data_IF_096154595490
#
_entry.id   IF_096154595490
#
_cell.length_a   1.000
_cell.length_b   1.000
_cell.length_c   1.000
_cell.angle_alpha   90.00
_cell.angle_beta   90.00
_cell.angle_gamma   90.00
#
_symmetry.space_group_name_H-M   'P 1'
#
loop_
_entity.id
_entity.type
_entity.pdbx_description
1 polymer ?
#
# COMPACT_ATOMS: atom_id res chain seq x y z
N UNK A 1 9.03 -13.46 -41.35
CA UNK A 1 8.79 -13.85 -39.87
C UNK A 1 8.50 -12.02 -39.39
N UNK A 2 6.84 -12.05 -38.79
CA UNK A 2 6.70 -10.41 -38.79
C UNK A 2 7.63 -10.32 -37.51
N UNK A 3 8.21 -9.34 -37.46
CA UNK A 3 9.22 -8.50 -36.65
C UNK A 3 7.61 -8.06 -35.52
N UNK A 4 7.24 -8.64 -33.84
CA UNK A 4 6.87 -8.04 -33.01
C UNK A 4 7.20 -6.80 -32.88
N UNK A 5 6.30 -5.85 -33.01
CA UNK A 5 6.94 -4.38 -32.98
C UNK A 5 6.55 -4.63 -31.33
N UNK A 6 7.65 -4.33 -30.75
CA UNK A 6 7.85 -3.50 -29.14
C UNK A 6 6.94 -2.57 -29.08
N UNK A 7 5.86 -2.97 -28.18
CA UNK A 7 5.13 -1.59 -28.05
C UNK A 7 5.62 -0.39 -27.36
N UNK A 8 5.35 0.47 -28.28
CA UNK A 8 5.91 1.76 -27.42
C UNK A 8 4.96 2.33 -25.90
N UNK A 9 6.14 2.70 -24.83
CA UNK A 9 5.34 2.47 -23.36
C UNK A 9 4.49 3.94 -23.91
N UNK A 10 3.08 4.08 -23.32
CA UNK A 10 2.70 5.54 -23.35
C UNK A 10 3.46 6.43 -22.60
N UNK A 11 3.15 7.39 -23.00
CA UNK A 11 3.85 8.66 -21.94
C UNK A 11 3.19 8.70 -20.93
N UNK A 12 1.90 8.54 -20.34
CA UNK A 12 1.39 9.01 -19.47
C UNK A 12 1.14 8.25 -18.46
N UNK A 13 1.31 6.73 -19.00
CA UNK A 13 1.79 5.27 -18.16
C UNK A 13 3.20 5.49 -17.63
N UNK A 14 3.95 5.75 -18.24
CA UNK A 14 5.37 6.36 -17.25
C UNK A 14 5.57 7.26 -16.45
N UNK A 15 4.65 7.97 -17.16
CA UNK A 15 4.53 9.23 -15.98
C UNK A 15 3.75 9.13 -14.57
N UNK A 16 2.41 8.17 -14.67
CA UNK A 16 1.91 7.44 -13.85
C UNK A 16 2.85 6.67 -13.00
N UNK A 17 3.89 5.97 -13.19
CA UNK A 17 4.60 5.11 -12.60
C UNK A 17 5.69 6.19 -11.65
N UNK A 18 6.49 6.93 -12.58
CA UNK A 18 7.30 7.96 -11.72
C UNK A 18 6.63 8.54 -10.62
N UNK A 19 5.36 9.22 -10.63
CA UNK A 19 4.64 9.81 -9.65
C UNK A 19 4.66 8.81 -8.62
N UNK A 20 4.16 7.16 -9.19
CA UNK A 20 4.00 6.18 -7.80
C UNK A 20 5.16 6.18 -7.17
N UNK A 21 6.26 5.70 -7.52
CA UNK A 21 7.74 5.40 -7.08
C UNK A 21 7.76 6.92 -6.19
N UNK A 22 7.96 8.19 -6.83
CA UNK A 22 8.10 9.28 -5.69
C UNK A 22 7.13 9.00 -4.41
N UNK A 23 5.88 8.96 -4.68
CA UNK A 23 4.71 8.72 -3.59
C UNK A 23 5.42 7.78 -2.69
N UNK A 24 5.66 6.48 -3.33
CA UNK A 24 6.38 5.54 -1.81
C UNK A 24 7.65 6.16 -1.59
N UNK A 25 8.39 6.92 -2.32
CA UNK A 25 9.73 7.44 -1.52
C UNK A 25 9.48 7.73 -0.13
N UNK A 26 7.90 9.12 -0.82
CA UNK A 26 7.74 10.12 0.07
C UNK A 26 7.34 9.39 1.16
N UNK A 27 6.73 8.08 1.27
CA UNK A 27 5.40 7.29 2.28
C UNK A 27 7.00 7.04 3.75
N UNK A 28 7.82 6.24 2.92
CA UNK A 28 9.05 5.43 3.59
C UNK A 28 10.12 6.38 4.06
N UNK A 29 10.35 7.81 3.62
CA UNK A 29 10.87 8.76 4.31
C UNK A 29 10.98 9.41 5.12
N UNK A 30 9.45 9.49 5.07
CA UNK A 30 8.21 10.95 6.00
C UNK A 30 7.60 10.10 7.25
N UNK A 31 7.55 8.66 6.82
CA UNK A 31 6.69 7.91 8.24
C UNK A 31 7.25 8.01 9.51
N UNK A 32 8.61 7.56 9.37
CA UNK A 32 9.64 7.31 10.79
C UNK A 32 9.84 9.24 11.21
N UNK A 33 9.37 10.21 10.58
CA UNK A 33 9.74 11.37 11.41
C UNK A 33 8.61 11.78 11.49
N UNK A 34 7.50 11.69 10.99
CA UNK A 34 6.09 11.64 11.04
C UNK A 34 6.00 11.09 12.63
N UNK A 35 6.37 10.77 13.31
CA UNK A 35 6.49 9.93 14.45
C UNK A 35 5.72 8.40 14.50
N UNK A 36 6.07 7.70 13.49
CA UNK A 36 5.51 6.83 13.43
C UNK A 36 3.62 6.41 13.25
N UNK A 37 3.59 7.75 12.73
CA UNK A 37 2.33 8.39 12.11
C UNK A 37 1.23 7.90 13.34
N UNK A 38 1.58 8.38 14.38
CA UNK A 38 0.41 8.25 15.78
C UNK A 38 -0.32 9.86 15.50
N UNK A 39 0.41 11.17 15.45
CA UNK A 39 -0.51 11.96 15.70
C UNK A 39 -1.53 12.20 14.58
N UNK A 40 -2.74 13.05 14.37
CA UNK A 40 -3.39 12.75 13.71
C UNK A 40 -3.16 13.56 12.11
N UNK A 41 -2.37 14.78 12.38
CA UNK A 41 -2.21 14.88 11.04
C UNK A 41 -1.25 14.25 10.16
N UNK A 42 -0.15 13.44 10.96
CA UNK A 42 0.23 12.29 10.04
C UNK A 42 -0.10 11.34 9.57
N UNK A 43 -0.90 11.21 9.97
CA UNK A 43 -2.14 9.75 9.91
C UNK A 43 -2.54 10.34 8.65
N UNK A 44 -3.16 11.57 7.96
CA UNK A 44 -3.68 11.85 7.41
C UNK A 44 -2.91 12.50 6.19
N UNK A 45 -2.34 12.75 6.73
CA UNK A 45 -1.02 13.38 5.45
C UNK A 45 -0.33 11.43 4.43
N UNK A 46 -0.32 10.75 5.58
CA UNK A 46 -0.57 9.41 4.84
C UNK A 46 -1.59 8.64 4.51
N UNK A 47 -2.52 9.09 4.73
CA UNK A 47 -3.84 8.11 4.19
C UNK A 47 -4.13 9.21 2.53
N UNK A 48 -3.68 10.32 2.50
CA UNK A 48 -3.94 11.09 1.57
C UNK A 48 -2.78 10.71 0.24
N UNK A 49 -2.15 10.59 0.78
CA UNK A 49 -0.57 10.00 -0.11
C UNK A 49 -1.00 8.07 -0.61
N UNK A 50 -2.04 7.41 0.20
CA UNK A 50 -2.45 6.40 -0.08
C UNK A 50 -3.15 6.43 -0.92
N UNK A 51 -4.66 7.55 -0.72
CA UNK A 51 -4.75 7.45 -1.99
C UNK A 51 -5.03 8.26 -3.51
N UNK A 52 -4.50 9.32 -3.20
CA UNK A 52 -3.59 9.55 -4.69
C UNK A 52 -2.60 8.40 -5.12
N UNK A 53 -1.49 7.46 -4.83
CA UNK A 53 -1.29 6.03 -5.15
C UNK A 53 -2.62 5.42 -5.90
N UNK A 54 -3.55 5.68 -4.99
CA UNK A 54 -5.08 4.71 -5.69
C UNK A 54 -5.10 5.15 -6.88
N UNK A 55 -5.68 6.79 -6.95
CA UNK A 55 -5.98 7.43 -8.32
C UNK A 55 -4.96 6.96 -9.35
N UNK A 56 -3.49 7.14 -9.34
CA UNK A 56 -2.26 6.30 -10.25
C UNK A 56 -2.29 5.05 -10.40
N UNK A 57 -3.39 3.95 -9.75
CA UNK A 57 -3.09 2.80 -10.29
C UNK A 57 -4.54 2.81 -10.80
N UNK A 58 -5.84 3.13 -10.68
CA UNK A 58 -6.58 3.40 -11.71
C UNK A 58 -6.11 4.09 -12.95
N UNK A 59 -5.73 4.97 -12.90
CA UNK A 59 -5.39 5.56 -14.31
C UNK A 59 -4.16 4.84 -15.11
N UNK A 60 -3.47 3.93 -14.49
CA UNK A 60 -2.67 2.80 -14.69
C UNK A 60 -3.54 1.66 -15.41
N UNK A 61 -4.43 1.01 -15.16
CA UNK A 61 -5.39 0.35 -15.14
C UNK A 61 -6.31 0.86 -16.09
N UNK A 62 -6.80 1.95 -16.08
CA UNK A 62 -7.58 2.37 -17.23
C UNK A 62 -6.61 2.91 -18.35
N UNK A 63 -5.33 3.34 -18.74
CA UNK A 63 -4.81 3.25 -20.02
C UNK A 63 -4.17 1.96 -20.46
N UNK A 64 -3.96 0.60 -19.31
CA UNK A 64 -3.45 -0.42 -20.38
C UNK A 64 -4.64 -1.13 -20.84
N UNK A 65 -6.10 -0.92 -20.40
CA UNK A 65 -7.35 -1.39 -20.88
C UNK A 65 -7.27 -0.33 -22.06
N UNK A 66 -7.35 0.67 -22.01
CA UNK A 66 -7.52 1.52 -23.57
C UNK A 66 -6.40 1.18 -24.53
N UNK A 67 -5.48 1.43 -24.53
CA UNK A 67 -4.05 1.10 -25.17
C UNK A 67 -3.47 -0.03 -25.50
N UNK A 68 -4.46 -1.28 -24.61
CA UNK A 68 -3.89 -2.67 -24.86
C UNK A 68 -2.51 -3.08 -24.49
N UNK A 69 -1.46 -1.56 -24.25
CA UNK A 69 -0.18 -2.13 -23.43
C UNK A 69 -0.09 -2.77 -22.36
N UNK A 70 0.48 -3.89 -22.66
CA UNK A 70 0.97 -5.01 -21.57
C UNK A 70 2.74 -4.34 -21.09
N UNK A 71 2.59 -4.22 -20.11
CA UNK A 71 3.67 -3.57 -18.83
C UNK A 71 5.26 -4.34 -19.61
N UNK A 72 4.51 -5.81 -19.22
CA UNK A 72 5.00 -7.40 -19.28
C UNK A 72 5.27 -7.67 -20.70
N UNK A 73 6.05 -8.58 -21.28
CA UNK A 73 6.05 -9.21 -22.47
C UNK A 73 5.17 -10.12 -22.92
N UNK A 74 3.75 -10.45 -22.41
CA UNK A 74 3.14 -11.95 -22.77
C UNK A 74 3.98 -13.02 -22.52
N UNK A 75 3.13 -14.49 -21.86
CA UNK A 75 3.64 -15.57 -21.62
C UNK A 75 4.99 -16.43 -22.73
N UNK A 76 6.05 -16.52 -22.11
CA UNK A 76 6.78 -17.08 -22.48
C UNK A 76 5.76 -18.83 -23.10
N UNK A 77 5.82 -18.95 -24.49
CA UNK A 77 4.68 -20.16 -24.46
C UNK A 77 4.89 -21.06 -23.81
N UNK A 78 3.56 -21.56 -24.13
CA UNK A 78 3.45 -23.00 -23.08
C UNK A 78 4.34 -23.81 -22.88
N UNK A 79 4.66 -23.99 -24.30
CA UNK A 79 5.71 -25.25 -24.19
C UNK A 79 7.32 -24.84 -23.75
N UNK A 80 7.52 -23.80 -22.97
CA UNK A 80 8.88 -23.74 -22.59
C UNK A 80 8.65 -23.49 -21.24
N UNK A 81 7.37 -23.68 -20.48
CA UNK A 81 7.29 -23.38 -18.96
C UNK A 81 7.74 -24.98 -18.34
N UNK A 82 8.59 -24.77 -17.29
CA UNK A 82 8.98 -26.07 -16.49
C UNK A 82 7.65 -26.36 -15.44
N UNK A 83 7.07 -27.49 -15.07
CA UNK A 83 5.71 -27.57 -14.22
C UNK A 83 6.10 -27.15 -12.96
N UNK A 84 7.13 -26.95 -12.27
CA UNK A 84 7.58 -26.03 -11.08
C UNK A 84 7.03 -24.44 -11.39
N UNK A 85 7.49 -24.09 -12.08
CA UNK A 85 7.11 -22.53 -12.61
C UNK A 85 5.38 -22.07 -12.90
N UNK A 86 4.80 -23.42 -13.76
CA UNK A 86 3.68 -23.40 -13.84
C UNK A 86 3.05 -23.61 -11.61
N UNK A 87 2.99 -24.35 -11.47
CA UNK A 87 2.64 -24.91 -9.74
C UNK A 87 2.89 -23.12 -8.77
N UNK A 88 4.37 -22.73 -8.75
CA UNK A 88 4.50 -21.41 -8.52
C UNK A 88 3.61 -20.57 -8.73
N UNK A 89 3.42 -20.14 -10.14
CA UNK A 89 2.17 -19.37 -10.52
C UNK A 89 0.97 -19.81 -10.02
N UNK A 90 0.41 -20.64 -10.33
CA UNK A 90 -0.79 -20.72 -9.74
C UNK A 90 -0.96 -20.24 -8.00
N UNK A 91 0.13 -20.80 -7.08
CA UNK A 91 0.24 -20.08 -5.97
C UNK A 91 0.48 -19.20 -5.87
N UNK A 92 0.94 -18.01 -6.80
CA UNK A 92 1.16 -16.63 -6.20
C UNK A 92 -0.33 -16.12 -6.79
N UNK A 93 -0.99 -16.55 -7.36
CA UNK A 93 -2.35 -16.35 -7.66
C UNK A 93 -3.26 -16.58 -6.93
N UNK A 94 -3.32 -17.70 -6.11
CA UNK A 94 -4.27 -18.22 -5.28
C UNK A 94 -3.86 -16.92 -3.96
N UNK A 95 -2.73 -16.92 -3.80
CA UNK A 95 -2.52 -16.23 -2.66
C UNK A 95 -3.10 -14.92 -2.50
N UNK A 96 -2.39 -14.56 -4.26
CA UNK A 96 -2.74 -12.79 -4.09
C UNK A 96 -4.16 -12.69 -4.36
N UNK A 97 -5.34 -13.73 -4.80
CA UNK A 97 -6.52 -13.41 -4.50
C UNK A 97 -6.96 -13.68 -2.80
N UNK A 98 -6.68 -14.60 -2.16
CA UNK A 98 -7.05 -14.96 -1.38
C UNK A 98 -6.72 -13.20 -0.30
N UNK A 99 -5.61 -12.71 -0.47
CA UNK A 99 -5.22 -11.67 -0.13
C UNK A 99 -6.17 -10.61 -0.35
N UNK A 100 -6.60 -10.32 -1.19
CA UNK A 100 -7.57 -9.32 -1.70
C UNK A 100 -8.75 -9.55 -1.19
N UNK A 101 -9.45 -10.69 -1.08
CA UNK A 101 -10.69 -10.94 -0.60
C UNK A 101 -10.55 -10.96 0.74
N UNK A 102 -9.51 -11.41 1.96
CA UNK A 102 -9.11 -11.55 3.34
C UNK A 102 -9.34 -9.72 3.52
N UNK A 103 -8.60 -8.74 2.33
CA UNK A 103 -8.98 -7.41 3.01
C UNK A 103 -10.00 -6.72 2.94
N UNK A 104 -10.78 -7.28 1.94
CA UNK A 104 -12.35 -6.21 1.40
C UNK A 104 -13.32 -7.00 2.80
N UNK A 105 -13.07 -8.47 3.23
CA UNK A 105 -14.12 -9.03 4.56
C UNK A 105 -13.51 -8.25 5.39
N UNK A 106 -12.32 -7.71 5.72
CA UNK A 106 -11.72 -6.77 6.65
C UNK A 106 -12.51 -5.60 6.76
N UNK A 107 -12.32 -4.91 5.87
CA UNK A 107 -12.83 -3.70 5.58
C UNK A 107 -14.37 -3.48 5.68
N UNK A 108 -15.09 -4.79 4.82
CA UNK A 108 -16.36 -4.63 4.93
C UNK A 108 -16.98 -4.97 6.73
N UNK A 109 -15.79 -5.76 7.44
CA UNK A 109 -16.60 -5.95 8.71
C UNK A 109 -16.32 -4.33 8.97
N UNK A 110 -15.17 -3.99 9.28
CA UNK A 110 -14.95 -2.10 9.67
C UNK A 110 -16.49 -1.54 9.79
N UNK A 111 -16.48 -1.54 8.17
CA UNK A 111 -17.64 -0.67 7.68
C UNK A 111 -19.15 -1.12 8.37
N UNK A 112 -19.31 -2.34 8.26
CA UNK A 112 -20.52 -2.66 8.68
C UNK A 112 -20.85 -2.18 10.30
N UNK A 113 -19.35 -2.82 11.12
CA UNK A 113 -19.22 -2.17 12.73
C UNK A 113 -19.57 -0.64 12.77
N UNK A 114 -18.37 0.34 11.59
CA UNK A 114 -19.15 1.33 11.79
C UNK A 114 -20.52 2.30 11.49
N UNK A 115 -21.19 1.47 10.95
CA UNK A 115 -23.04 1.66 10.40
C UNK A 115 -23.68 1.11 11.31
N UNK A 116 -23.61 0.27 12.01
CA UNK A 116 -23.92 -0.57 13.11
C UNK A 116 -23.27 -0.25 14.23
N UNK A 117 -23.21 1.09 14.17
CA UNK A 117 -22.13 1.49 15.65
C UNK A 117 -23.47 1.76 17.29
N UNK A 118 -23.30 0.79 18.09
CA UNK A 118 -24.34 0.81 19.46
C UNK A 118 -23.85 2.67 20.32
N UNK A 119 -22.50 3.04 20.07
CA UNK A 119 -22.19 3.76 20.71
C UNK A 119 -21.26 4.96 19.75
N UNK A 120 -20.89 6.23 20.81
CA UNK A 120 -19.84 7.00 20.36
C UNK A 120 -19.51 7.59 21.60
N UNK A 121 -18.31 7.44 21.58
CA UNK A 121 -17.23 8.12 22.70
C UNK A 121 -17.13 9.15 22.65
N UNK A 122 -16.87 9.94 23.87
CA UNK A 122 -17.10 11.91 23.90
C UNK A 122 -15.49 11.79 24.76
N UNK A 123 -14.10 11.79 24.08
CA UNK A 123 -13.00 12.15 24.83
C UNK A 123 -12.94 13.14 25.51
N UNK A 124 -13.58 14.47 25.65
CA UNK A 124 -14.23 15.53 26.34
C UNK A 124 -14.69 15.26 27.41
N UNK A 125 -15.82 14.84 27.31
CA UNK A 125 -17.00 14.44 28.60
C UNK A 125 -17.00 12.91 29.38
N UNK A 126 -15.97 12.26 28.68
CA UNK A 126 -16.02 10.88 28.87
C UNK A 126 -17.38 10.43 29.08
N UNK A 127 -18.20 10.43 27.80
CA UNK A 127 -19.50 10.27 28.23
C UNK A 127 -19.60 9.06 26.89
N UNK A 128 -20.62 8.48 27.47
CA UNK A 128 -21.17 7.48 25.69
C UNK A 128 -22.29 7.81 25.41
N UNK A 129 -22.39 8.03 23.99
CA UNK A 129 -24.01 8.89 22.98
C UNK A 129 -24.02 7.67 22.62
N UNK A 130 -25.22 7.04 22.97
CA UNK A 130 -25.84 5.76 22.53
C UNK A 130 -26.89 5.65 21.52
N UNK A 131 -27.20 4.97 20.20
CA UNK A 131 -28.02 4.93 19.06
C UNK A 131 -28.64 4.09 19.53
N UNK A 132 -30.04 4.35 18.80
CA UNK A 132 -31.09 3.22 18.65
C UNK A 132 -31.02 2.53 17.53
N UNK A 133 -31.53 1.35 17.50
CA UNK A 133 -31.73 0.58 16.40
C UNK A 133 -30.81 -0.31 15.83
N UNK A 134 -30.10 -0.66 16.55
CA UNK A 134 -28.48 -1.40 16.23
C UNK A 134 -29.45 -3.15 15.83
N UNK A 135 -28.44 -3.49 15.17
CA UNK A 135 -28.93 -5.02 14.55
C UNK A 135 -28.14 -6.04 15.48
N UNK A 136 -28.54 -6.45 16.32
CA UNK A 136 -27.35 -7.61 17.11
C UNK A 136 -26.55 -8.36 16.95
N UNK A 137 -27.28 -8.92 15.53
CA UNK A 137 -26.52 -9.78 14.55
C UNK A 137 -25.46 -9.67 13.74
N UNK A 138 -25.47 -7.96 13.74
CA UNK A 138 -24.18 -8.02 12.49
C UNK A 138 -23.09 -7.40 13.66
N UNK A 139 -21.76 -7.08 13.30
CA UNK A 139 -20.11 -6.37 14.12
C UNK A 139 -21.41 -5.06 14.16
N UNK A 140 -20.87 -4.61 15.80
CA UNK A 140 -20.96 -3.38 15.93
C UNK A 140 -19.94 -2.98 16.55
N UNK A 141 -19.67 -1.73 16.37
CA UNK A 141 -18.80 -1.00 17.57
C UNK A 141 -19.43 -0.14 18.44
N UNK A 142 -18.52 0.30 19.80
CA UNK A 142 -18.67 1.04 20.59
C UNK A 142 -18.16 2.57 20.86
N UNK A 143 -17.45 2.79 19.92
CA UNK A 143 -16.70 4.03 19.08
C UNK A 143 -17.25 4.18 18.31
N UNK A 144 -18.21 5.12 17.69
CA UNK A 144 -18.87 5.59 15.90
C UNK A 144 -17.34 6.00 15.32
N UNK A 145 -17.30 7.25 15.64
CA UNK A 145 -16.30 8.12 15.12
C UNK A 145 -14.57 7.52 15.29
N UNK A 146 -14.61 6.82 16.13
CA UNK A 146 -12.79 6.18 15.80
C UNK A 146 -13.02 4.71 14.94
N UNK A 147 -14.13 3.84 14.50
CA UNK A 147 -14.35 3.04 14.17
C UNK A 147 -13.85 3.53 12.34
N UNK A 148 -15.05 4.78 12.17
CA UNK A 148 -15.09 5.55 10.66
C UNK A 148 -13.51 6.00 10.28
N UNK A 149 -13.10 6.47 11.11
CA UNK A 149 -11.74 6.68 11.01
C UNK A 149 -10.23 5.54 11.03
N UNK A 150 -10.60 4.64 11.64
CA UNK A 150 -10.13 3.19 11.30
C UNK A 150 -10.23 2.59 9.70
N UNK A 151 -11.75 2.84 9.14
CA UNK A 151 -12.07 2.48 7.88
C UNK A 151 -11.58 3.08 6.88
N UNK A 152 -11.20 4.85 6.82
CA UNK A 152 -10.70 5.39 6.32
C UNK A 152 -8.83 4.83 6.22
N UNK A 153 -8.25 4.67 7.48
CA UNK A 153 -6.76 4.42 7.68
C UNK A 153 -6.43 2.64 6.79
N UNK A 154 -7.89 1.78 6.84
CA UNK A 154 -7.45 0.51 6.51
C UNK A 154 -8.20 0.48 4.84
N UNK A 155 -8.47 1.31 4.40
CA UNK A 155 -8.31 1.57 3.22
C UNK A 155 -7.51 1.97 2.36
N UNK A 156 -6.68 3.09 3.16
CA UNK A 156 -5.47 3.57 2.50
C UNK A 156 -4.30 2.76 2.75
N UNK A 157 -4.50 1.93 3.98
CA UNK A 157 -3.57 0.63 3.64
C UNK A 157 -3.53 -0.54 2.50
N UNK A 158 -4.89 -0.67 2.02
CA UNK A 158 -5.19 -1.82 1.17
C UNK A 158 -4.80 -1.17 -0.19
N UNK A 159 -5.01 0.07 -0.44
CA UNK A 159 -4.52 1.13 -1.31
C UNK A 159 -3.23 0.91 -1.55
N UNK A 160 -2.34 1.08 -0.99
CA UNK A 160 -1.17 1.43 -0.72
C UNK A 160 -0.68 -0.06 -0.97
N UNK A 161 -1.18 -1.04 -0.27
CA UNK A 161 -0.76 -2.32 -0.80
C UNK A 161 -0.51 -3.00 -2.44
N UNK A 162 -1.76 -2.57 -2.90
CA UNK A 162 -1.94 -3.41 -4.19
C UNK A 162 -1.45 -2.52 -5.14
N UNK A 163 -1.01 -0.82 -4.71
CA UNK A 163 -0.41 0.28 -5.31
C UNK A 163 1.27 -0.35 -5.60
N UNK A 164 1.56 0.05 -4.60
CA UNK A 164 3.38 -1.27 -4.34
C UNK A 164 3.42 -1.72 -4.85
N UNK A 165 2.51 -3.28 -4.53
CA UNK A 165 2.71 -4.35 -6.00
C UNK A 165 2.74 -4.31 -7.20
N UNK A 166 1.44 -3.61 -7.55
CA UNK A 166 1.81 -2.98 -9.33
C UNK A 166 2.69 -2.43 -9.56
N UNK A 167 3.22 -1.50 -8.47
CA UNK A 167 4.58 -1.25 -9.05
C UNK A 167 5.78 -1.74 -8.76
N UNK A 168 6.05 -2.65 -8.33
CA UNK A 168 7.10 -3.94 -7.75
C UNK A 168 6.88 -4.32 -9.01
N UNK A 169 5.52 -5.15 -9.26
CA UNK A 169 6.03 -5.96 -9.93
C UNK A 169 5.95 -5.59 -11.78
N UNK A 170 6.24 -4.49 -11.96
CA UNK A 170 6.26 -3.58 -13.22
C UNK A 170 8.00 -3.43 -13.05
N UNK A 171 9.14 -4.19 -12.62
CA UNK A 171 10.36 -4.15 -12.68
C UNK A 171 10.79 -5.61 -12.69
N UNK A 172 10.76 -6.20 -13.85
CA UNK A 172 10.86 -7.63 -14.15
C UNK A 172 12.86 -7.69 -14.06
N UNK A 173 13.40 -8.17 -13.16
CA UNK A 173 14.86 -8.40 -13.67
C UNK A 173 15.40 -8.74 -14.56
N UNK A 174 15.84 -8.32 -15.22
CA UNK A 174 16.79 -8.63 -16.82
C UNK A 174 17.76 -9.73 -16.32
N UNK A 175 17.38 -10.68 -17.47
CA UNK A 175 18.20 -11.92 -17.43
C UNK A 175 18.92 -12.45 -17.07
N UNK A 176 19.89 -11.81 -16.45
CA UNK A 176 21.31 -12.33 -16.25
C UNK A 176 21.59 -12.40 -14.29
N UNK A 177 20.89 -12.51 -13.86
CA UNK A 177 21.50 -12.70 -12.36
C UNK A 177 20.80 -12.67 -11.27
N UNK A 178 20.65 -13.75 -10.17
CA UNK A 178 20.05 -14.76 -9.26
C UNK A 178 19.32 -13.29 -8.25
N UNK A 179 19.30 -11.88 -8.78
CA UNK A 179 19.24 -10.23 -7.65
C UNK A 179 17.62 -10.33 -7.96
N UNK A 180 17.26 -9.76 -6.14
CA UNK A 180 16.33 -9.64 -6.21
C UNK A 180 15.63 -7.81 -7.48
N UNK A 181 14.64 -7.84 -7.41
CA UNK A 181 13.72 -6.83 -8.08
C UNK A 181 14.89 -5.56 -7.88
N UNK A 182 14.95 -4.45 -8.16
CA UNK A 182 15.62 -3.32 -8.42
C UNK A 182 15.01 -2.13 -7.77
N UNK A 183 13.40 -2.14 -7.92
CA UNK A 183 12.69 -1.34 -7.11
C UNK A 183 12.70 -1.71 -5.69
N UNK A 184 12.73 -2.48 -5.78
CA UNK A 184 12.67 -3.15 -4.17
C UNK A 184 13.84 -3.32 -3.49
N UNK A 185 15.60 -3.05 -4.54
CA UNK A 185 16.26 -3.11 -3.81
C UNK A 185 17.09 -1.50 -3.52
N UNK A 186 16.18 -0.45 -4.52
CA UNK A 186 16.33 0.69 -3.80
C UNK A 186 15.34 0.98 -2.70
N UNK A 187 14.15 0.10 -2.43
CA UNK A 187 13.07 0.53 -0.99
C UNK A 187 13.92 0.38 0.18
N UNK A 188 14.95 -1.30 -0.48
CA UNK A 188 15.43 -1.39 1.41
C UNK A 188 16.61 -0.54 1.38
N UNK A 189 17.11 -0.13 0.56
CA UNK A 189 18.45 0.88 0.44
C UNK A 189 18.20 2.25 0.88
N UNK A 190 16.93 2.65 0.75
CA UNK A 190 16.09 4.07 1.11
C UNK A 190 15.52 3.62 2.56
N UNK A 191 14.99 2.92 2.54
CA UNK A 191 14.90 2.81 4.24
C UNK A 191 16.02 2.60 5.43
N UNK A 192 17.01 1.28 4.79
CA UNK A 192 18.23 1.38 5.51
C UNK A 192 19.03 2.72 5.50
N UNK A 193 19.15 3.71 4.70
CA UNK A 193 19.66 5.08 4.74
C UNK A 193 18.69 5.69 6.16
N UNK A 194 16.99 5.70 5.66
CA UNK A 194 16.77 6.25 6.82
C UNK A 194 16.36 6.07 8.43
N UNK A 195 16.76 5.10 8.52
CA UNK A 195 16.97 3.74 9.70
C UNK A 195 18.15 4.52 10.29
N UNK A 196 19.30 4.63 9.67
CA UNK A 196 20.53 5.06 10.26
C UNK A 196 21.01 6.40 10.38
N UNK A 197 19.76 7.47 9.74
CA UNK A 197 19.96 8.81 10.14
C UNK A 197 19.23 9.25 11.43
N UNK A 198 17.66 7.94 11.74
CA UNK A 198 16.91 8.45 12.99
C UNK A 198 18.16 7.71 13.75
N UNK A 199 18.71 6.67 13.76
CA UNK A 199 19.50 6.26 14.63
C UNK A 199 21.13 7.02 15.31
N UNK A 200 21.68 7.87 14.26
CA UNK A 200 22.15 8.91 14.78
C UNK A 200 22.23 10.43 15.62
N UNK A 201 20.74 10.60 15.03
CA UNK A 201 19.87 11.22 15.60
C UNK A 201 19.70 10.89 17.10
N UNK A 202 19.35 10.00 17.44
CA UNK A 202 18.97 9.13 18.54
C UNK A 202 20.42 9.22 19.48
N UNK A 203 21.12 8.97 19.27
CA UNK A 203 22.90 9.01 19.85
C UNK A 203 22.99 10.28 19.90
N UNK A 204 23.00 11.24 18.97
CA UNK A 204 23.29 12.77 19.14
C UNK A 204 22.51 13.52 19.94
N UNK A 205 21.14 12.89 20.43
CA UNK A 205 20.32 13.55 21.59
C UNK A 205 20.24 12.92 22.61
N UNK A 206 21.10 11.77 22.66
CA UNK A 206 21.34 11.19 23.82
C UNK A 206 22.62 11.80 24.49
N UNK A 207 23.35 11.83 23.59
CA UNK A 207 24.76 12.81 24.73
C UNK A 207 24.46 13.94 24.54
N UNK A 208 23.36 14.92 23.51
CA UNK A 208 23.63 16.24 24.36
C UNK A 208 22.74 16.13 25.76
N UNK A 209 21.77 15.63 25.56
CA UNK A 209 21.22 15.55 27.25
C UNK A 209 21.83 14.63 28.20
N UNK A 210 23.26 14.39 28.21
CA UNK A 210 23.65 13.51 29.29
C UNK A 210 24.71 14.63 29.67
N UNK A 211 24.96 15.20 28.60
CA UNK A 211 26.12 17.44 28.41
C UNK A 211 25.54 18.45 29.47
N UNK A 212 24.32 18.27 29.17
CA UNK A 212 23.08 18.93 30.15
C UNK A 212 22.66 18.78 31.65
N UNK A 213 23.07 17.78 31.84
CA UNK A 213 22.38 17.38 33.73
C UNK A 213 23.92 17.45 34.24
#
# INVERSE_FOLDING_TARGET
MPRKRKSREPRIHKWSDRCTEALIYFMVIFSPWAFGTTEHWSIWTMNITAYGLGVLLVSKWIIRWSTGFRPWPSEAPKNEISPRQHRLRQIHKTCTGLTAVLMLLLLGYILTSAINARASFNLETHEYTYYEGINKNLPHSYDARGTWFLFWQYLGLIILYWSTRDWLTGAHPTRSSIFLNPRFKKLLFLACLNGAVLALQCILQRIYYEDTQ
#
